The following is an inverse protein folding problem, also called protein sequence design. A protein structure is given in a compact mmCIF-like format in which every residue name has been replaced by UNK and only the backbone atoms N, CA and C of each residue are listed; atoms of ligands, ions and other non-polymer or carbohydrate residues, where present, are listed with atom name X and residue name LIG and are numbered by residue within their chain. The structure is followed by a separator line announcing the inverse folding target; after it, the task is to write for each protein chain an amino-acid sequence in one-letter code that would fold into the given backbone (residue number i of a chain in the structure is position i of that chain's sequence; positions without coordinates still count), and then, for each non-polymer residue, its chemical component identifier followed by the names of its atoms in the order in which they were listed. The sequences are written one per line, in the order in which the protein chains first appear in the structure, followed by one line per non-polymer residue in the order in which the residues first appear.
data_IF_794936326533
#
_entry.id   IF_794936326533
#
_cell.length_a   1.000
_cell.length_b   1.000
_cell.length_c   1.000
_cell.angle_alpha   90.00
_cell.angle_beta   90.00
_cell.angle_gamma   90.00
#
_symmetry.space_group_name_H-M   'P 1'
#
loop_
_entity.id
_entity.type
_entity.pdbx_description
1 polymer ?
#
# COMPACT_ATOMS: atom_id res chain seq x y z
N UNK A 1 7.70 -9.01 1.70
CA UNK A 1 9.10 -8.88 1.56
C UNK A 1 9.04 -7.98 0.32
N UNK A 2 10.24 -7.52 -0.48
CA UNK A 2 10.12 -6.88 -2.01
C UNK A 2 9.76 -7.67 -3.00
N UNK A 3 8.46 -7.39 -3.45
CA UNK A 3 8.50 -8.66 -4.40
C UNK A 3 8.63 -8.11 -5.94
N UNK A 4 9.40 -8.92 -6.74
CA UNK A 4 9.86 -8.56 -8.13
C UNK A 4 9.14 -9.43 -9.25
N UNK A 5 8.54 -8.81 -10.14
CA UNK A 5 7.29 -9.19 -11.44
C UNK A 5 8.29 -8.52 -12.29
N UNK A 6 8.59 -9.92 -12.99
CA UNK A 6 8.30 -9.92 -14.42
C UNK A 6 7.46 -10.50 -15.32
N UNK A 7 7.78 -10.43 -16.93
CA UNK A 7 6.95 -10.82 -17.80
C UNK A 7 6.34 -12.27 -17.73
N UNK A 8 7.30 -13.35 -17.50
CA UNK A 8 6.94 -14.53 -17.30
C UNK A 8 6.52 -15.46 -15.99
N UNK A 9 6.06 -14.48 -14.98
CA UNK A 9 4.88 -14.34 -13.55
C UNK A 9 3.53 -14.80 -14.42
N UNK A 10 2.67 -15.11 -13.79
CA UNK A 10 1.13 -15.50 -13.98
C UNK A 10 0.14 -14.80 -12.74
N UNK A 11 -0.92 -13.99 -13.25
CA UNK A 11 -1.76 -13.34 -12.77
C UNK A 11 -2.02 -14.11 -11.28
N UNK A 12 -2.77 -14.18 -10.17
CA UNK A 12 -2.67 -14.41 -9.17
C UNK A 12 -4.29 -14.59 -8.94
N UNK A 13 -4.91 -16.39 -9.68
CA UNK A 13 -6.16 -16.83 -9.64
C UNK A 13 -6.76 -16.71 -8.19
N UNK A 14 -7.49 -15.93 -8.26
CA UNK A 14 -8.43 -15.78 -6.94
C UNK A 14 -9.74 -17.01 -6.78
N UNK A 15 -9.72 -17.78 -5.87
CA UNK A 15 -10.32 -18.85 -5.94
C UNK A 15 -12.04 -18.42 -6.54
N UNK A 16 -12.48 -17.08 -6.33
CA UNK A 16 -13.59 -16.42 -6.69
C UNK A 16 -13.34 -16.35 -8.22
N UNK A 17 -12.81 -16.07 -8.55
CA UNK A 17 -12.62 -15.47 -9.98
C UNK A 17 -12.73 -17.07 -11.05
N UNK A 18 -12.54 -17.87 -10.79
CA UNK A 18 -13.10 -18.87 -11.67
C UNK A 18 -14.72 -19.69 -11.24
N UNK A 19 -15.29 -19.11 -10.58
CA UNK A 19 -16.16 -19.18 -10.05
C UNK A 19 -17.26 -18.61 -10.97
N UNK A 20 -17.12 -17.45 -11.20
CA UNK A 20 -18.01 -15.99 -11.44
C UNK A 20 -17.48 -16.79 -13.19
N UNK A 21 -16.38 -16.84 -13.40
CA UNK A 21 -16.14 -17.30 -15.48
C UNK A 21 -17.18 -17.70 -15.90
N UNK A 22 -17.27 -19.19 -14.87
CA UNK A 22 -17.51 -20.50 -15.21
C UNK A 22 -19.71 -20.02 -15.22
N UNK A 23 -20.02 -19.12 -14.71
CA UNK A 23 -21.69 -19.13 -14.81
C UNK A 23 -22.28 -18.31 -16.16
N UNK A 24 -21.00 -17.79 -16.54
CA UNK A 24 -21.59 -16.98 -17.87
C UNK A 24 -20.65 -17.61 -18.92
N UNK A 25 -21.23 -18.87 -18.85
CA UNK A 25 -21.16 -20.15 -20.53
C UNK A 25 -22.24 -19.23 -21.42
N UNK A 26 -21.84 -18.88 -22.52
CA UNK A 26 -22.81 -18.37 -23.74
C UNK A 26 -23.98 -19.31 -23.86
N UNK A 27 -24.21 -20.37 -23.38
CA UNK A 27 -25.70 -21.08 -23.15
C UNK A 27 -26.58 -20.85 -22.30
N UNK A 28 -26.14 -20.08 -21.34
CA UNK A 28 -26.83 -20.34 -19.58
C UNK A 28 -27.89 -18.57 -20.10
N UNK A 29 -28.88 -18.68 -19.45
CA UNK A 29 -30.04 -17.66 -19.35
C UNK A 29 -30.08 -16.37 -18.81
N UNK A 30 -28.67 -16.38 -18.32
CA UNK A 30 -28.29 -14.83 -17.34
C UNK A 30 -27.52 -13.79 -18.90
N UNK A 31 -26.88 -14.31 -19.58
CA UNK A 31 -26.62 -13.59 -20.78
C UNK A 31 -27.76 -12.33 -21.28
N UNK A 32 -28.79 -13.13 -21.14
CA UNK A 32 -30.09 -11.89 -21.77
C UNK A 32 -30.14 -10.92 -20.72
N UNK A 33 -30.02 -10.96 -19.68
CA UNK A 33 -30.32 -9.66 -19.10
C UNK A 33 -28.72 -8.54 -18.45
N UNK A 34 -27.82 -8.84 -19.11
CA UNK A 34 -27.21 -7.89 -19.22
C UNK A 34 -25.83 -8.05 -17.69
N UNK A 35 -26.37 -8.82 -17.03
CA UNK A 35 -25.85 -9.00 -15.68
C UNK A 35 -24.22 -9.76 -15.54
N UNK A 36 -24.04 -10.49 -17.05
CA UNK A 36 -22.78 -11.18 -17.01
C UNK A 36 -22.12 -9.89 -18.18
N UNK A 37 -21.52 -9.16 -17.56
CA UNK A 37 -20.04 -8.56 -17.87
C UNK A 37 -19.20 -9.38 -17.65
N UNK A 38 -18.70 -10.20 -19.41
CA UNK A 38 -17.72 -11.07 -19.09
C UNK A 38 -16.49 -10.03 -18.35
N UNK A 39 -15.73 -10.48 -17.26
CA UNK A 39 -14.57 -9.62 -16.40
C UNK A 39 -13.85 -9.94 -18.29
N UNK A 40 -13.43 -8.99 -18.94
CA UNK A 40 -12.09 -9.07 -19.57
C UNK A 40 -11.07 -8.63 -18.12
N UNK A 41 -10.67 -9.12 -17.92
CA UNK A 41 -9.58 -9.27 -17.13
C UNK A 41 -8.41 -8.46 -17.71
N UNK A 42 -8.36 -7.22 -17.62
CA UNK A 42 -7.23 -6.33 -18.49
C UNK A 42 -6.53 -6.49 -16.63
N UNK A 43 -5.33 -7.49 -16.76
CA UNK A 43 -4.97 -8.13 -15.71
C UNK A 43 -3.53 -6.92 -15.77
N UNK A 44 -3.33 -5.97 -14.81
CA UNK A 44 -2.61 -5.08 -14.24
C UNK A 44 -1.44 -5.64 -14.69
N UNK A 45 0.37 -5.07 -14.52
CA UNK A 45 1.42 -5.64 -14.18
C UNK A 45 1.75 -6.16 -13.00
N UNK A 46 1.10 -5.27 -12.20
CA UNK A 46 1.00 -5.37 -10.59
C UNK A 46 0.32 -6.53 -10.18
N UNK A 47 -0.79 -7.16 -10.79
CA UNK A 47 -1.75 -8.25 -10.61
C UNK A 47 -0.96 -9.55 -10.72
N UNK A 48 -0.10 -9.60 -11.56
CA UNK A 48 1.28 -10.74 -11.28
C UNK A 48 1.68 -11.28 -9.42
N UNK A 49 2.01 -12.35 -9.81
CA UNK A 49 2.38 -12.67 -8.02
C UNK A 49 3.75 -12.87 -8.09
N UNK A 50 4.51 -12.54 -8.86
CA UNK A 50 5.84 -12.46 -8.43
C UNK A 50 6.84 -12.84 -7.71
N UNK A 51 7.94 -13.05 -7.62
CA UNK A 51 8.82 -13.42 -6.71
C UNK A 51 9.38 -12.88 -5.34
N UNK A 52 8.99 -13.28 -4.49
CA UNK A 52 9.48 -12.48 -2.78
C UNK A 52 10.95 -12.95 -2.62
N UNK A 53 11.52 -11.78 -2.27
CA UNK A 53 13.26 -11.44 -1.98
C UNK A 53 13.25 -11.60 -0.41
N UNK A 54 14.29 -11.54 -0.16
CA UNK A 54 15.01 -11.39 1.27
C UNK A 54 14.80 -10.11 2.24
N UNK A 55 14.05 -9.01 0.97
CA UNK A 55 14.30 -7.98 1.97
C UNK A 55 13.11 -7.63 2.19
N UNK A 56 13.05 -7.21 3.53
CA UNK A 56 11.33 -7.04 4.21
C UNK A 56 10.74 -5.74 3.76
N UNK A 57 9.37 -6.08 3.53
CA UNK A 57 8.75 -4.99 3.64
C UNK A 57 9.01 -3.51 3.88
N UNK A 58 9.59 -2.59 3.32
CA UNK A 58 10.12 -0.71 3.92
C UNK A 58 8.66 -0.21 4.42
N UNK A 59 8.13 -0.99 3.86
CA UNK A 59 6.59 0.12 4.83
C UNK A 59 6.27 -0.39 5.87
N UNK A 60 6.60 -1.78 6.28
CA UNK A 60 6.25 -2.15 7.54
C UNK A 60 7.68 -1.90 8.19
N UNK A 61 8.94 -2.28 7.65
CA UNK A 61 9.93 -2.16 8.80
C UNK A 61 10.76 -0.57 9.11
N UNK A 62 10.37 -0.05 8.13
CA UNK A 62 10.81 1.23 8.18
C UNK A 62 9.85 2.36 7.91
N UNK A 63 8.70 2.31 7.54
CA UNK A 63 7.60 3.40 7.50
C UNK A 63 6.56 3.34 8.79
N UNK A 64 6.50 2.21 8.48
CA UNK A 64 5.71 2.25 10.82
C UNK A 64 6.39 2.61 11.43
N UNK A 65 7.33 2.09 12.11
CA UNK A 65 8.29 2.86 12.90
C UNK A 65 8.31 4.30 12.96
N UNK A 66 8.64 4.85 11.99
CA UNK A 66 8.79 6.33 11.75
C UNK A 66 7.72 6.89 11.74
N UNK A 67 6.53 6.49 11.21
CA UNK A 67 5.35 7.41 11.86
C UNK A 67 4.78 7.19 13.18
N UNK A 68 5.40 5.82 13.64
CA UNK A 68 4.98 5.72 15.21
C UNK A 68 5.83 7.35 15.82
N UNK A 69 7.09 7.44 15.70
CA UNK A 69 7.96 8.62 16.13
C UNK A 69 7.39 9.54 15.61
N UNK A 70 7.15 10.09 14.68
CA UNK A 70 6.17 11.65 14.25
C UNK A 70 5.30 11.40 15.06
N UNK A 71 3.94 10.68 15.26
CA UNK A 71 3.05 10.85 16.09
C UNK A 71 3.47 11.27 17.76
N UNK A 72 4.83 10.45 18.29
CA UNK A 72 5.15 11.21 19.60
C UNK A 72 5.44 12.25 19.32
N UNK A 73 6.32 12.75 18.70
CA UNK A 73 6.76 14.15 17.98
C UNK A 73 5.58 15.11 18.55
N UNK A 74 4.89 14.82 16.96
CA UNK A 74 4.05 16.46 16.80
C UNK A 74 2.70 15.96 17.04
N UNK A 75 2.00 15.10 17.86
CA UNK A 75 0.71 14.81 19.07
C UNK A 75 0.78 15.87 20.09
N UNK A 76 0.28 17.23 19.95
CA UNK A 76 -0.36 17.72 21.07
C UNK A 76 -1.62 17.33 22.03
N UNK A 77 -1.41 17.03 23.03
CA UNK A 77 -2.83 16.84 23.87
C UNK A 77 -2.69 17.85 25.23
N UNK A 78 -3.86 18.80 25.40
CA UNK A 78 -4.18 19.29 26.01
C UNK A 78 -4.37 18.65 27.79
N UNK A 79 -4.48 17.47 27.80
CA UNK A 79 -3.68 16.72 29.45
C UNK A 79 -2.81 15.60 28.59
N UNK A 80 -2.25 14.98 29.72
CA UNK A 80 -1.31 13.65 29.39
C UNK A 80 -1.98 12.95 28.77
N UNK A 81 -1.71 12.92 27.33
CA UNK A 81 -2.19 11.67 26.46
C UNK A 81 -1.94 10.37 26.75
N UNK A 82 -2.39 9.45 26.55
CA UNK A 82 -2.09 8.03 27.10
C UNK A 82 -1.68 7.48 25.32
N UNK A 83 -0.59 7.34 25.13
CA UNK A 83 -0.37 6.95 23.65
C UNK A 83 0.00 5.61 23.14
N UNK A 84 -0.97 4.76 24.70
CA UNK A 84 -0.66 3.34 23.89
C UNK A 84 -2.15 3.17 23.38
N UNK A 85 -3.25 3.74 23.08
CA UNK A 85 -4.22 3.86 22.28
C UNK A 85 -4.02 4.42 21.09
N UNK A 86 -3.27 5.14 20.64
CA UNK A 86 -3.53 5.72 19.47
C UNK A 86 -4.58 5.44 18.42
N UNK A 87 -5.63 5.57 18.01
CA UNK A 87 -6.55 5.11 17.05
C UNK A 87 -6.43 5.22 16.14
N UNK A 88 -5.10 5.04 15.06
CA UNK A 88 -4.26 4.57 13.92
C UNK A 88 -4.26 3.55 13.44
N UNK A 89 -4.69 3.17 12.12
CA UNK A 89 -4.54 1.87 11.59
C UNK A 89 -3.72 2.34 10.36
N UNK A 90 -2.28 1.75 10.88
CA UNK A 90 -1.18 1.84 9.75
C UNK A 90 -1.82 0.37 8.64
N UNK A 91 -1.62 0.78 7.32
CA UNK A 91 -2.05 -0.17 6.14
C UNK A 91 -0.62 -0.33 5.47
N UNK A 92 0.52 -0.88 5.46
CA UNK A 92 1.59 -1.32 4.57
C UNK A 92 1.58 -2.01 3.57
N UNK A 93 1.69 -0.65 2.26
CA UNK A 93 1.41 -1.24 0.87
C UNK A 93 2.17 -2.16 0.47
N UNK A 94 2.00 -2.60 -0.86
CA UNK A 94 3.15 -3.55 -1.47
C UNK A 94 4.18 -3.07 -1.81
N UNK A 95 5.49 -3.35 -1.56
CA UNK A 95 6.96 -2.90 -2.17
C UNK A 95 6.80 -4.42 -3.26
N UNK A 96 7.25 -3.63 -4.54
CA UNK A 96 7.62 -4.29 -5.43
C UNK A 96 8.47 -3.62 -6.54
N UNK A 97 9.39 -4.46 -7.28
CA UNK A 97 9.75 -3.91 -8.73
C UNK A 97 8.86 -4.52 -10.01
N UNK A 98 8.17 -4.14 -10.75
CA UNK A 98 7.95 -4.37 -11.76
C UNK A 98 8.16 -3.65 -13.05
N UNK A 99 8.47 -4.88 -13.94
CA UNK A 99 8.91 -5.21 -15.05
C UNK A 99 8.19 -3.61 -16.30
N UNK A 100 8.72 -2.80 -16.78
CA UNK A 100 8.23 -1.15 -17.82
C UNK A 100 8.20 -2.10 -19.05
N UNK A 101 8.36 -0.70 -19.98
CA UNK A 101 8.28 -1.44 -21.32
C UNK A 101 9.47 -1.64 -22.01
N UNK A 102 10.50 -0.64 -21.69
CA UNK A 102 11.65 -0.87 -22.27
C UNK A 102 12.63 -1.26 -21.13
N UNK A 103 12.57 -2.47 -21.10
CA UNK A 103 13.44 -3.60 -20.23
C UNK A 103 13.73 -2.93 -18.77
N UNK A 104 12.83 -1.91 -18.67
CA UNK A 104 13.90 -1.21 -17.21
C UNK A 104 12.49 -1.62 -16.43
N UNK A 105 12.75 -1.19 -14.58
CA UNK A 105 11.96 -1.78 -13.83
C UNK A 105 11.40 -0.42 -13.07
N UNK A 106 9.95 -0.80 -12.77
CA UNK A 106 9.69 0.21 -11.30
C UNK A 106 9.76 0.02 -10.33
N UNK A 107 10.54 0.52 -9.25
CA UNK A 107 10.18 0.06 -7.68
C UNK A 107 8.80 1.01 -7.43
N UNK A 108 7.89 0.63 -7.08
CA UNK A 108 7.26 1.32 -6.32
C UNK A 108 6.56 1.04 -4.42
N UNK A 109 6.49 1.73 -3.80
CA UNK A 109 6.29 1.82 -2.19
C UNK A 109 5.12 2.58 -2.02
N UNK A 110 4.31 1.86 -0.95
CA UNK A 110 3.23 2.77 -0.44
C UNK A 110 2.85 2.50 1.03
N UNK A 111 2.07 3.37 1.76
CA UNK A 111 1.78 2.74 3.02
C UNK A 111 -0.06 3.59 2.99
N UNK A 112 -1.05 2.98 3.69
CA UNK A 112 -2.05 3.83 3.72
C UNK A 112 -1.92 4.27 5.61
N UNK A 113 -3.09 5.47 6.15
CA UNK A 113 -3.09 5.58 7.39
C UNK A 113 -4.45 6.08 7.72
N UNK A 114 -5.11 5.38 8.42
CA UNK A 114 -6.63 6.13 8.46
C UNK A 114 -6.62 5.97 10.30
N UNK A 115 -7.05 7.29 10.98
CA UNK A 115 -7.93 7.51 11.99
C UNK A 115 -9.21 6.53 12.36
N UNK A 116 -9.03 5.55 13.02
CA UNK A 116 -10.00 4.61 13.81
C UNK A 116 -11.48 5.20 13.65
N UNK A 117 -12.06 4.52 13.61
CA UNK A 117 -13.44 5.40 13.59
C UNK A 117 -13.69 6.92 13.17
N UNK A 118 -12.93 7.31 12.24
CA UNK A 118 -13.07 7.89 11.12
C UNK A 118 -13.57 7.79 9.58
N UNK A 119 -14.33 9.05 9.06
CA UNK A 119 -14.51 8.27 7.25
C UNK A 119 -13.27 8.05 6.54
N UNK A 120 -13.51 7.44 5.58
CA UNK A 120 -12.62 6.45 4.69
C UNK A 120 -11.77 7.46 3.63
N UNK A 121 -12.32 8.79 3.69
CA UNK A 121 -12.53 9.96 2.80
C UNK A 121 -11.21 11.00 3.63
N UNK A 122 -10.60 10.58 5.21
CA UNK A 122 -9.58 11.47 5.65
C UNK A 122 -8.54 10.70 5.36
N UNK A 123 -8.78 9.55 4.84
CA UNK A 123 -7.20 8.45 5.09
C UNK A 123 -6.00 9.28 3.85
N UNK A 124 -4.74 9.39 4.62
CA UNK A 124 -3.63 10.01 4.01
C UNK A 124 -2.85 8.16 3.03
N UNK A 125 -2.84 8.40 2.14
CA UNK A 125 -2.54 7.52 0.74
C UNK A 125 -1.01 7.99 0.60
N UNK A 126 0.18 6.93 0.73
CA UNK A 126 1.67 7.13 0.23
C UNK A 126 1.12 6.37 -0.64
N UNK A 127 1.67 6.75 -2.21
CA UNK A 127 1.94 5.68 -3.11
C UNK A 127 3.11 6.66 -4.20
N UNK A 128 4.69 6.12 -4.02
CA UNK A 128 5.68 6.90 -4.85
C UNK A 128 6.19 5.58 -5.91
N UNK A 129 6.73 5.95 -6.42
CA UNK A 129 7.97 5.04 -7.00
C UNK A 129 8.53 5.95 -8.06
N UNK A 130 9.72 4.92 -8.58
CA UNK A 130 10.76 5.33 -9.44
C UNK A 130 11.13 4.21 -10.45
N UNK A 131 11.10 4.58 -11.64
CA UNK A 131 11.53 3.76 -13.13
C UNK A 131 12.74 4.60 -13.42
N UNK A 132 12.52 3.74 -14.86
CA UNK A 132 14.23 3.60 -15.23
C UNK A 132 15.03 3.13 -14.77
N UNK A 133 15.06 1.91 -14.15
CA UNK A 133 16.61 1.37 -13.73
C UNK A 133 16.20 -0.10 -13.95
N UNK A 134 17.30 -0.56 -14.76
CA UNK A 134 17.12 -2.33 -15.23
C UNK A 134 17.02 -3.50 -13.95
N UNK A 135 16.48 -4.14 -14.25
CA UNK A 135 16.80 -5.01 -13.20
C UNK A 135 18.06 -5.33 -12.34
N UNK A 136 18.92 -5.68 -12.97
CA UNK A 136 20.34 -6.23 -12.66
C UNK A 136 20.97 -5.17 -11.64
N UNK A 137 20.58 -3.66 -12.18
CA UNK A 137 21.13 -2.64 -10.72
C UNK A 137 20.08 -2.76 -9.74
N UNK A 138 18.78 -3.27 -9.83
CA UNK A 138 18.16 -3.09 -8.61
C UNK A 138 18.27 -4.31 -7.45
N UNK A 139 19.05 -5.58 -8.72
CA UNK A 139 19.37 -6.56 -7.83
C UNK A 139 21.14 -6.74 -7.30
N UNK A 140 21.58 -5.77 -8.14
CA UNK A 140 23.15 -5.44 -7.47
C UNK A 140 22.99 -5.84 -5.82
N UNK A 141 24.13 -5.69 -5.49
CA UNK A 141 24.43 -5.94 -3.83
C UNK A 141 23.69 -6.48 -2.64
N UNK A 142 22.40 -7.29 -3.25
CA UNK A 142 21.65 -7.66 -2.73
C UNK A 142 20.60 -7.08 -2.42
N UNK A 143 20.08 -6.14 -3.42
CA UNK A 143 19.29 -5.08 -3.39
C UNK A 143 19.15 -3.72 -2.79
N UNK A 144 20.45 -3.28 -2.40
CA UNK A 144 20.85 -2.64 -2.04
C UNK A 144 20.35 -0.68 -2.44
N UNK A 145 20.61 -0.61 -3.02
CA UNK A 145 19.57 0.61 -4.21
C UNK A 145 18.00 0.50 -4.18
N UNK A 146 17.55 -0.78 -4.32
CA UNK A 146 16.37 -0.59 -4.11
C UNK A 146 15.67 -0.74 -2.32
N UNK A 147 16.14 -0.83 -1.87
CA UNK A 147 16.59 -0.64 -0.02
C UNK A 147 16.07 1.09 0.17
N UNK A 148 17.71 1.76 -0.38
CA UNK A 148 17.97 3.23 0.05
C UNK A 148 16.40 4.07 -0.79
N UNK A 149 16.50 3.53 -1.96
CA UNK A 149 15.44 4.37 -2.89
C UNK A 149 14.26 3.93 -1.83
N UNK A 150 13.91 2.91 -1.83
CA UNK A 150 12.54 2.86 -1.25
C UNK A 150 12.34 3.49 0.25
N UNK A 151 13.47 4.08 1.19
CA UNK A 151 13.41 5.00 1.96
C UNK A 151 13.11 6.34 1.68
N UNK A 152 13.92 6.95 0.48
CA UNK A 152 13.74 8.09 0.03
C UNK A 152 12.20 8.08 -0.24
N UNK A 153 11.41 7.62 -1.06
CA UNK A 153 10.34 7.48 -1.47
C UNK A 153 9.63 7.80 0.03
N UNK A 154 9.69 6.45 0.70
CA UNK A 154 8.73 6.74 2.02
C UNK A 154 9.45 7.93 2.52
N UNK A 155 10.64 8.61 2.48
CA UNK A 155 10.57 10.16 3.51
C UNK A 155 9.76 11.08 2.36
N UNK A 156 9.75 11.25 1.14
CA UNK A 156 9.02 12.04 0.57
C UNK A 156 7.36 11.72 0.79
N UNK A 157 7.22 10.92 1.31
CA UNK A 157 5.73 10.48 2.05
C UNK A 157 5.51 11.33 2.99
N UNK A 158 6.23 11.24 4.09
CA UNK A 158 6.51 12.02 5.25
C UNK A 158 6.36 13.61 5.37
N UNK A 159 7.19 14.05 4.34
CA UNK A 159 7.42 15.23 4.12
C UNK A 159 5.89 15.82 3.79
N UNK A 160 5.07 15.06 2.89
CA UNK A 160 3.63 15.66 2.63
C UNK A 160 2.75 15.40 4.09
N UNK A 161 3.04 14.70 4.99
CA UNK A 161 2.08 14.68 6.51
C UNK A 161 2.44 15.98 7.05
N UNK A 162 1.82 17.41 6.80
CA UNK A 162 1.99 18.23 7.68
C UNK A 162 1.09 18.31 9.42
N UNK A 163 1.12 19.51 9.20
CA UNK A 163 0.86 19.47 10.66
C UNK A 163 -1.11 19.42 10.98
N UNK A 164 -1.56 19.70 9.56
CA UNK A 164 -2.93 19.67 10.05
C UNK A 164 -3.42 18.15 10.16
N UNK A 165 -2.56 17.14 9.45
CA UNK A 165 -2.38 15.47 9.55
C UNK A 165 -2.72 15.54 11.31
N UNK A 166 -1.59 15.87 11.82
CA UNK A 166 -1.54 15.45 13.39
C UNK A 166 -2.38 15.96 13.98
N UNK A 167 -2.76 17.71 13.37
CA UNK A 167 -3.91 18.36 14.23
C UNK A 167 -5.30 17.43 13.71
N UNK A 168 -5.63 16.56 12.85
CA UNK A 168 -6.85 15.86 12.57
C UNK A 168 -6.66 14.51 13.65
N UNK A 169 -5.93 14.02 13.73
CA UNK A 169 -5.44 13.19 14.76
C UNK A 169 -5.65 13.21 16.34
N UNK A 170 -5.20 14.23 16.74
CA UNK A 170 -5.11 14.90 17.99
C UNK A 170 -6.58 15.58 18.52
N UNK A 171 -7.30 16.24 16.94
CA UNK A 171 -8.98 16.44 17.94
C UNK A 171 -9.84 15.01 17.65
N UNK A 172 -9.52 14.11 17.28
CA UNK A 172 -10.25 13.04 16.92
C UNK A 172 -9.99 12.30 18.40
N UNK A 173 -8.74 12.04 18.49
CA UNK A 173 -8.42 11.73 20.15
C UNK A 173 -8.94 11.60 21.15
N UNK A 174 -8.95 13.41 21.25
CA UNK A 174 -9.81 14.00 22.39
C UNK A 174 -11.08 13.90 22.30
N UNK A 175 -11.76 13.96 20.88
CA UNK A 175 -13.07 13.64 20.69
C UNK A 175 -13.76 12.00 21.31
N UNK A 176 -12.95 11.04 20.93
CA UNK A 176 -12.86 9.88 21.60
C UNK A 176 -12.86 9.39 22.75
N UNK A 177 -12.26 10.29 23.37
CA UNK A 177 -11.68 10.26 24.59
C UNK A 177 -13.22 10.38 26.06
N UNK A 178 -13.97 11.75 25.03
CA UNK A 178 -15.27 11.97 25.57
C UNK A 178 -16.14 11.68 25.75
N UNK A 179 -16.24 10.11 24.34
CA UNK A 179 -17.67 9.19 24.41
C UNK A 179 -17.25 8.28 25.45
N UNK A 180 -16.41 7.65 25.93
CA UNK A 180 -15.99 7.25 26.98
C UNK A 180 -15.79 7.32 28.08
N UNK A 181 -16.12 8.78 28.61
CA UNK A 181 -16.63 9.14 30.08
C UNK A 181 -18.09 9.64 30.15
#
# INVERSE_FOLDING_TARGET
MLRVIDRGHNAKAVAGDVASTIFCNPVSLFNIIGACRAKIYTHNREDLQGDDTTIENLAKTYAYPKYKALLQEKLSFDKAGDFTKIPVYFIPGQNYLVYGDNDDYKLRVGFSVYIKYSRVDGMFTCNEEKAGIPLAQWQANNYELAAKESQTLLDRCFQRLDQEHFNKVSKHLQESEKEFL
#
